data_IF_018344543994
#
_entry.id   IF_018344543994
#
_cell.length_a   1.000
_cell.length_b   1.000
_cell.length_c   1.000
_cell.angle_alpha   90.00
_cell.angle_beta   90.00
_cell.angle_gamma   90.00
#
_symmetry.space_group_name_H-M   'P 1'
#
loop_
_entity.id
_entity.type
_entity.pdbx_description
1 polymer ?
#
# COMPACT_ATOMS: atom_id res chain seq x y z
N UNK A 1 14.61 11.76 4.31
CA UNK A 1 13.15 10.62 3.14
C UNK A 1 12.59 11.48 2.96
N UNK A 2 12.28 12.42 2.15
CA UNK A 2 10.77 13.05 1.29
C UNK A 2 9.39 12.34 2.00
N UNK A 3 8.92 12.19 2.65
CA UNK A 3 8.03 11.45 2.83
C UNK A 3 6.90 11.79 1.68
N UNK A 4 6.46 10.60 1.11
CA UNK A 4 5.56 11.03 -0.44
C UNK A 4 4.43 10.54 0.52
N UNK A 5 3.95 11.67 0.98
CA UNK A 5 1.93 11.46 1.65
C UNK A 5 0.96 11.69 0.60
N UNK A 6 0.01 10.67 0.84
CA UNK A 6 -1.03 10.68 -0.37
C UNK A 6 -1.90 11.51 0.06
N UNK A 7 -2.40 12.37 -1.05
CA UNK A 7 -3.93 13.47 -0.63
C UNK A 7 -4.86 13.07 0.15
N UNK A 8 -4.85 11.89 0.05
CA UNK A 8 -6.31 10.94 0.17
C UNK A 8 -5.14 9.14 1.08
N UNK A 9 -5.80 8.92 2.37
CA UNK A 9 -4.85 8.01 2.56
C UNK A 9 -5.66 6.63 1.84
N UNK A 10 -5.27 5.94 1.96
CA UNK A 10 -5.70 4.64 2.08
C UNK A 10 -6.19 3.75 3.83
N UNK A 11 -7.65 3.66 3.63
CA UNK A 11 -7.84 2.71 4.75
C UNK A 11 -8.41 1.44 4.70
N UNK A 12 -7.76 0.55 5.85
CA UNK A 12 -8.11 -1.15 5.76
C UNK A 12 -8.44 -0.77 7.44
N UNK A 13 -9.81 -1.80 6.90
CA UNK A 13 -10.95 -2.69 8.40
C UNK A 13 -9.79 -3.58 8.26
N UNK A 14 -8.95 -4.55 9.36
CA UNK A 14 -8.46 -5.54 9.82
C UNK A 14 -9.27 -5.90 10.88
N UNK A 15 -10.30 -7.03 11.12
CA UNK A 15 -10.60 -7.72 12.68
C UNK A 15 -11.37 -6.39 13.07
N UNK A 16 -11.65 -6.13 12.97
CA UNK A 16 -12.07 -4.42 13.86
C UNK A 16 -11.30 -3.29 13.95
N UNK A 17 -9.99 -3.48 13.76
CA UNK A 17 -8.93 -2.32 13.85
C UNK A 17 -9.02 -1.85 12.52
N UNK A 18 -8.79 -0.29 12.73
CA UNK A 18 -8.70 0.60 11.44
C UNK A 18 -7.12 1.19 11.57
N UNK A 19 -6.78 0.77 10.25
CA UNK A 19 -5.15 0.96 10.19
C UNK A 19 -5.24 2.08 8.58
N UNK A 20 -4.80 2.77 9.11
CA UNK A 20 -4.61 4.05 7.94
C UNK A 20 -3.29 4.25 7.09
N UNK A 21 -3.12 4.22 6.18
CA UNK A 21 -1.46 4.43 6.11
C UNK A 21 -1.91 5.72 4.63
N UNK A 22 -1.07 6.39 4.62
CA UNK A 22 -0.84 7.98 4.34
C UNK A 22 0.27 8.11 3.43
N UNK A 23 0.82 7.02 3.11
CA UNK A 23 2.36 7.25 2.21
C UNK A 23 2.79 5.64 1.84
N UNK A 24 3.41 5.77 0.62
CA UNK A 24 4.17 4.62 0.02
C UNK A 24 4.99 3.59 1.09
N UNK A 25 5.90 4.43 1.89
CA UNK A 25 6.85 3.71 3.09
C UNK A 25 5.43 2.86 3.85
N UNK A 26 4.55 3.42 4.64
CA UNK A 26 3.56 3.07 5.18
C UNK A 26 3.15 1.68 4.57
N UNK A 27 2.80 1.75 3.59
CA UNK A 27 2.21 0.84 2.58
C UNK A 27 3.16 -0.28 2.67
N UNK A 28 4.59 -0.16 2.57
CA UNK A 28 5.19 -0.91 1.83
C UNK A 28 5.54 -2.06 3.59
N UNK A 29 5.91 -1.06 4.61
CA UNK A 29 6.02 -1.65 6.15
C UNK A 29 4.64 -2.34 6.47
N UNK A 30 3.49 -1.71 5.68
CA UNK A 30 2.12 -2.95 5.69
C UNK A 30 2.19 -4.09 4.85
N UNK A 31 2.37 -4.18 4.15
CA UNK A 31 2.42 -4.83 3.09
C UNK A 31 3.35 -5.97 3.66
N UNK A 32 4.87 -5.75 4.04
CA UNK A 32 5.60 -6.36 4.72
C UNK A 32 5.03 -7.69 5.86
N UNK A 33 3.98 -7.11 6.34
CA UNK A 33 2.84 -8.09 7.60
C UNK A 33 1.71 -8.91 7.02
N UNK A 34 1.35 -8.22 5.69
CA UNK A 34 0.49 -8.71 5.53
C UNK A 34 0.34 -10.25 5.09
N UNK A 35 -0.97 -10.83 5.46
CA UNK A 35 -0.58 -12.86 5.52
C UNK A 35 -0.66 -13.40 4.10
N UNK A 36 -1.77 -12.74 3.11
CA UNK A 36 -1.28 -12.91 1.88
C UNK A 36 -0.43 -12.19 0.36
N UNK A 37 0.91 -12.71 1.34
CA UNK A 37 1.78 -11.95 0.00
C UNK A 37 1.81 -13.18 -1.51
N UNK A 38 1.30 -13.92 -1.41
CA UNK A 38 1.33 -14.85 -2.77
C UNK A 38 0.38 -14.58 -3.68
N UNK A 39 -0.81 -13.47 -3.28
CA UNK A 39 -1.45 -12.91 -4.44
C UNK A 39 -1.01 -12.21 -5.25
N UNK A 40 -1.28 -11.95 -7.02
CA UNK A 40 -1.15 -11.44 -8.07
C UNK A 40 -1.19 -9.49 -7.63
N UNK A 41 -2.66 -9.48 -6.87
CA UNK A 41 -2.81 -7.48 -6.34
C UNK A 41 -1.53 -7.53 -5.38
N UNK A 42 -1.07 -8.53 -4.31
CA UNK A 42 0.37 -8.00 -3.44
C UNK A 42 1.23 -7.89 -4.34
N UNK A 43 1.20 -8.82 -4.61
CA UNK A 43 2.98 -8.74 -5.76
C UNK A 43 2.90 -7.10 -6.40
N UNK A 44 1.69 -6.77 -6.82
CA UNK A 44 1.39 -5.51 -7.87
C UNK A 44 2.06 -4.32 -7.14
N UNK A 45 1.09 -4.21 -5.78
CA UNK A 45 1.06 -3.16 -4.30
C UNK A 45 2.73 -3.10 -4.14
N UNK A 46 3.62 -4.61 -3.77
CA UNK A 46 4.66 -4.79 -3.32
C UNK A 46 5.36 -3.61 -4.70
N UNK A 47 5.64 -4.29 -5.83
CA UNK A 47 6.20 -3.49 -6.28
C UNK A 47 6.53 -2.09 -7.07
N UNK A 48 5.25 -1.90 -7.10
CA UNK A 48 4.74 -0.30 -7.54
C UNK A 48 5.09 0.20 -6.31
N UNK A 49 4.89 0.27 -4.71
CA UNK A 49 5.11 0.93 -3.54
C UNK A 49 6.65 1.19 -3.73
N UNK A 50 7.64 0.16 -3.84
CA UNK A 50 8.84 0.27 -4.42
C UNK A 50 9.54 1.16 -4.93
N UNK A 51 8.26 1.06 -6.27
CA UNK A 51 9.16 1.76 -7.60
C UNK A 51 8.71 3.27 -7.06
N UNK A 52 7.72 3.43 -6.45
CA UNK A 52 7.29 4.89 -6.57
C UNK A 52 8.49 5.65 -5.34
N UNK A 53 9.27 4.26 -3.85
CA UNK A 53 10.05 5.00 -3.33
C UNK A 53 11.89 5.02 -3.82
N UNK A 54 11.39 4.33 -4.67
CA UNK A 54 12.71 4.90 -5.55
C UNK A 54 12.69 6.04 -6.81
N UNK A 55 11.57 6.81 -7.15
CA UNK A 55 11.44 7.65 -7.29
C UNK A 55 11.04 7.52 -8.93
N UNK A 56 10.59 6.35 -9.36
CA UNK A 56 10.42 5.33 -10.91
C UNK A 56 9.31 5.95 -11.53
N UNK A 57 8.12 5.90 -10.52
CA UNK A 57 6.68 5.79 -10.45
C UNK A 57 5.81 7.41 -9.69
N UNK A 58 5.15 7.84 -9.79
CA UNK A 58 4.06 8.84 -9.26
C UNK A 58 3.11 8.15 -7.88
N UNK A 59 2.57 8.73 -6.92
CA UNK A 59 2.55 7.76 -5.06
C UNK A 59 1.56 7.53 -5.59
N UNK A 60 0.15 7.94 -6.57
CA UNK A 60 -1.17 7.57 -6.41
C UNK A 60 -1.14 6.41 -7.59
N UNK A 61 -0.37 6.06 -8.07
CA UNK A 61 -0.19 4.76 -8.55
C UNK A 61 -0.25 3.75 -7.57
N UNK A 62 0.60 4.05 -6.46
CA UNK A 62 0.90 2.93 -5.66
C UNK A 62 0.20 2.99 -4.34
N UNK A 63 -0.44 4.18 -4.33
CA UNK A 63 -2.36 4.23 -3.75
C UNK A 63 -3.01 3.34 -4.25
N UNK A 64 -3.37 3.06 -5.73
CA UNK A 64 -4.39 2.21 -6.30
C UNK A 64 -4.29 1.13 -5.74
N UNK A 65 -2.77 0.89 -6.06
CA UNK A 65 -2.17 -0.86 -6.02
C UNK A 65 -2.67 -1.19 -4.55
N UNK A 66 -2.11 -0.27 -3.44
CA UNK A 66 -2.55 -0.94 -2.11
C UNK A 66 -3.86 -0.83 -1.95
N UNK A 67 -4.76 -0.02 -2.43
CA UNK A 67 -6.15 -0.20 -2.45
C UNK A 67 -7.03 -1.25 -2.85
N UNK A 68 -6.30 -1.65 -3.72
CA UNK A 68 -7.02 -3.27 -4.58
C UNK A 68 -6.28 -4.27 -3.54
N UNK A 69 -5.48 -4.41 -2.60
CA UNK A 69 -4.96 -5.54 -1.76
C UNK A 69 -5.99 -5.54 -0.45
N UNK A 70 -6.40 -4.20 -0.13
CA UNK A 70 -6.79 -3.54 0.97
C UNK A 70 -8.45 -4.05 0.86
N UNK A 71 -8.74 -3.46 -0.62
CA UNK A 71 -10.12 -4.35 -0.80
C UNK A 71 -10.69 -5.67 -1.16
N UNK A 72 -9.36 -6.53 -1.17
CA UNK A 72 -9.92 -7.43 -1.85
C UNK A 72 -9.84 -8.85 -0.37
N UNK A 73 -10.12 -8.43 0.68
CA UNK A 73 -10.01 -9.09 2.11
C UNK A 73 -11.03 -9.21 2.15
N UNK A 74 -12.71 -8.53 1.50
CA UNK A 74 -13.83 -9.13 1.29
C UNK A 74 -14.53 -10.21 1.08
#
# INVERSE_FOLDING_TARGET
>A
MLVTRWKTPVVINDRGIRITLTSPEEAINWLAHERDQRSSKWRHAWQTCRAVHEGRLPADEARSAVQLVAHGRH
#
